data_IF_761152668657
#
_entry.id   IF_761152668657
#
_cell.length_a   1.000
_cell.length_b   1.000
_cell.length_c   1.000
_cell.angle_alpha   90.00
_cell.angle_beta   90.00
_cell.angle_gamma   90.00
#
_symmetry.space_group_name_H-M   'P 1'
#
loop_
_entity.id
_entity.type
_entity.pdbx_description
1 polymer ?
#
# COMPACT_ATOMS: atom_id res chain seq x y z
N UNK A 1 2.49 3.77 -84.29
CA UNK A 1 2.69 2.34 -83.59
C UNK A 1 3.28 2.44 -82.29
N UNK A 2 4.29 3.60 -81.82
CA UNK A 2 5.06 3.50 -80.47
C UNK A 2 3.92 3.78 -79.82
N UNK A 3 2.90 4.66 -79.97
CA UNK A 3 2.25 4.81 -78.63
C UNK A 3 1.68 3.49 -77.98
N UNK A 4 1.10 2.40 -78.94
CA UNK A 4 0.77 1.04 -78.39
C UNK A 4 1.41 0.00 -78.20
N UNK A 5 2.96 0.11 -78.41
CA UNK A 5 3.88 -0.56 -77.55
C UNK A 5 4.04 -0.12 -76.43
N UNK A 6 4.30 0.89 -75.71
CA UNK A 6 4.64 1.72 -74.76
C UNK A 6 3.01 1.10 -74.00
N UNK A 7 2.13 1.32 -74.34
CA UNK A 7 0.54 1.22 -73.04
C UNK A 7 0.48 -0.47 -73.29
N UNK A 8 1.22 -1.47 -73.36
CA UNK A 8 1.18 -2.94 -73.49
C UNK A 8 2.33 -3.39 -72.49
N UNK A 9 3.48 -2.20 -72.25
CA UNK A 9 5.07 -2.59 -71.59
C UNK A 9 4.14 -2.50 -70.17
N UNK A 10 3.52 -0.76 -70.18
CA UNK A 10 3.00 -0.94 -69.05
C UNK A 10 2.15 -1.47 -68.54
N UNK A 11 1.30 -2.35 -68.65
CA UNK A 11 0.04 -2.54 -67.98
C UNK A 11 0.52 -4.35 -67.74
N UNK A 12 1.69 -4.31 -67.54
CA UNK A 12 2.87 -5.46 -67.30
C UNK A 12 3.24 -5.13 -65.79
N UNK A 13 3.34 -3.86 -65.69
CA UNK A 13 3.96 -3.81 -64.36
C UNK A 13 2.94 -2.72 -63.50
N UNK A 14 1.67 -2.68 -64.01
CA UNK A 14 0.31 -2.54 -63.56
C UNK A 14 -0.01 -3.56 -62.17
N UNK A 15 0.05 -5.08 -62.86
CA UNK A 15 -0.49 -5.75 -62.17
C UNK A 15 0.52 -6.33 -60.65
N UNK A 16 1.92 -6.26 -60.91
CA UNK A 16 2.78 -6.47 -59.76
C UNK A 16 2.68 -5.54 -58.98
N UNK A 17 2.51 -4.03 -59.39
CA UNK A 17 2.45 -2.87 -58.27
C UNK A 17 1.30 -2.75 -57.76
N UNK A 18 -0.28 -3.04 -57.91
CA UNK A 18 -1.46 -3.37 -57.33
C UNK A 18 -1.46 -4.68 -56.56
N UNK A 19 -0.83 -5.39 -57.00
CA UNK A 19 -0.03 -7.10 -55.52
C UNK A 19 0.34 -6.46 -54.30
N UNK A 20 1.82 -5.50 -54.80
CA UNK A 20 2.22 -4.84 -54.16
C UNK A 20 1.86 -4.52 -53.05
N UNK A 21 0.74 -3.40 -53.42
CA UNK A 21 0.11 -2.07 -52.76
C UNK A 21 -0.75 -2.95 -51.81
N UNK A 22 -1.39 -3.97 -52.27
CA UNK A 22 -2.47 -4.90 -51.52
C UNK A 22 -2.10 -5.46 -50.47
N UNK A 23 -0.87 -6.45 -50.79
CA UNK A 23 0.59 -6.65 -49.77
C UNK A 23 0.56 -6.00 -48.89
N UNK A 24 1.33 -4.45 -49.06
CA UNK A 24 1.25 -3.72 -48.30
C UNK A 24 0.45 -3.09 -47.11
N UNK A 25 -1.19 -3.04 -47.87
CA UNK A 25 -2.11 -2.43 -47.01
C UNK A 25 -2.27 -3.97 -45.92
N UNK A 26 -2.64 -5.16 -46.32
CA UNK A 26 -2.90 -6.20 -45.27
C UNK A 26 -1.66 -6.09 -44.34
N UNK A 27 -0.27 -6.24 -44.49
CA UNK A 27 0.64 -6.14 -43.82
C UNK A 27 0.64 -5.12 -42.95
N UNK A 28 0.14 -3.81 -43.22
CA UNK A 28 -0.02 -2.71 -42.24
C UNK A 28 -1.14 -2.79 -41.33
N UNK A 29 -2.61 -3.22 -41.76
CA UNK A 29 -3.72 -4.09 -41.11
C UNK A 29 -2.74 -4.53 -40.64
N UNK A 30 -2.12 -5.70 -40.60
CA UNK A 30 -2.14 -6.76 -40.05
C UNK A 30 -0.91 -6.00 -38.47
N UNK A 31 -0.34 -5.31 -39.02
CA UNK A 31 0.40 -4.74 -37.88
C UNK A 31 -0.13 -4.00 -36.98
N UNK A 32 -0.97 -2.93 -37.78
CA UNK A 32 -1.98 -2.03 -36.27
C UNK A 32 -2.92 -2.84 -35.52
N UNK A 33 -3.24 -3.95 -35.93
CA UNK A 33 -3.86 -4.73 -35.11
C UNK A 33 -3.04 -5.68 -34.32
N UNK A 34 -2.15 -5.98 -34.60
CA UNK A 34 -1.49 -6.65 -33.53
C UNK A 34 -0.40 -5.42 -32.24
N UNK A 35 -0.30 -4.54 -32.91
CA UNK A 35 -0.33 -3.12 -32.25
C UNK A 35 -1.59 -3.04 -30.92
N UNK A 36 -2.62 -2.79 -31.33
CA UNK A 36 -3.49 -2.76 -30.51
C UNK A 36 -4.13 -3.97 -29.97
N UNK A 37 -3.91 -5.17 -30.26
CA UNK A 37 -3.66 -6.70 -28.94
C UNK A 37 -3.00 -6.35 -28.01
N UNK A 38 -1.95 -5.92 -28.50
CA UNK A 38 -0.32 -6.09 -27.87
C UNK A 38 -0.50 -5.13 -26.27
N UNK A 39 -1.39 -3.62 -27.12
CA UNK A 39 -2.15 -2.71 -25.79
C UNK A 39 -2.78 -3.26 -24.89
N UNK A 40 -3.71 -4.02 -25.40
CA UNK A 40 -5.02 -4.27 -24.69
C UNK A 40 -4.55 -5.25 -23.69
N UNK A 41 -3.98 -6.48 -23.94
CA UNK A 41 -3.18 -7.10 -23.33
C UNK A 41 -2.42 -6.51 -22.38
N UNK A 42 -1.35 -5.61 -22.51
CA UNK A 42 -0.44 -5.00 -21.57
C UNK A 42 -1.36 -4.33 -20.53
N UNK A 43 -2.51 -3.62 -20.74
CA UNK A 43 -3.77 -2.62 -20.03
C UNK A 43 -4.29 -4.01 -19.17
N UNK A 44 -4.91 -5.26 -19.56
CA UNK A 44 -5.34 -6.20 -18.94
C UNK A 44 -4.23 -6.67 -18.21
N UNK A 45 -3.38 -6.86 -18.25
CA UNK A 45 -1.66 -7.47 -17.12
C UNK A 45 -1.59 -6.18 -16.43
N UNK A 46 -1.63 -5.05 -16.32
CA UNK A 46 -1.46 -3.54 -15.70
C UNK A 46 -2.26 -3.98 -14.21
N UNK A 47 -3.55 -4.27 -14.92
CA UNK A 47 -5.05 -3.54 -14.03
C UNK A 47 -5.42 -5.09 -13.64
N UNK A 48 -5.12 -6.25 -13.50
CA UNK A 48 -4.73 -7.51 -12.86
C UNK A 48 -3.75 -7.07 -12.05
N UNK A 49 -2.27 -7.14 -12.11
CA UNK A 49 -1.51 -6.30 -11.43
C UNK A 49 -1.62 -5.50 -10.20
N UNK A 50 -2.69 -4.68 -10.36
CA UNK A 50 -2.75 -3.25 -10.01
C UNK A 50 -3.71 -3.64 -9.11
N UNK A 51 -4.53 -4.12 -9.11
CA UNK A 51 -5.97 -5.09 -8.43
C UNK A 51 -4.97 -6.15 -7.71
N UNK A 52 -4.60 -6.52 -7.62
CA UNK A 52 -3.50 -7.91 -6.80
C UNK A 52 -2.61 -7.20 -5.76
N UNK A 53 -1.89 -6.06 -6.19
CA UNK A 53 -1.42 -5.17 -5.70
C UNK A 53 -1.91 -4.79 -4.75
N UNK A 54 -3.23 -4.24 -4.86
CA UNK A 54 -4.56 -3.53 -3.66
C UNK A 54 -4.82 -4.56 -2.85
N UNK A 55 -5.28 -5.69 -3.46
CA UNK A 55 -5.48 -6.51 -2.63
C UNK A 55 -4.61 -7.05 -1.44
N UNK A 56 -3.26 -7.42 -1.89
CA UNK A 56 -2.15 -7.74 -1.36
C UNK A 56 -2.23 -6.44 0.03
N UNK A 57 -2.05 -5.40 -0.43
CA UNK A 57 -1.50 -3.88 0.87
C UNK A 57 -2.88 -3.98 1.46
N UNK A 58 -3.81 -4.51 0.75
CA UNK A 58 -5.41 -4.56 1.93
C UNK A 58 -5.37 -5.49 3.33
N UNK A 59 -4.80 -6.42 2.83
CA UNK A 59 -5.00 -7.91 3.35
C UNK A 59 -3.58 -7.44 4.54
N UNK A 60 -2.67 -7.22 4.03
CA UNK A 60 -1.57 -6.21 5.15
C UNK A 60 -1.85 -5.67 6.15
N UNK A 61 -2.77 -4.88 5.22
CA UNK A 61 -3.08 -3.87 6.56
C UNK A 61 -4.47 -3.79 7.67
N UNK A 62 -5.18 -4.91 6.82
CA UNK A 62 -6.07 -5.49 8.13
C UNK A 62 -5.15 -6.42 8.90
N UNK A 63 -4.25 -7.48 8.32
CA UNK A 63 -3.33 -8.00 9.10
C UNK A 63 -2.45 -7.12 10.43
N UNK A 64 -1.96 -5.77 10.03
CA UNK A 64 -1.50 -5.46 11.09
C UNK A 64 -2.03 -4.61 11.67
N UNK A 65 -3.55 -4.54 11.55
CA UNK A 65 -4.38 -3.97 12.43
C UNK A 65 -5.01 -4.87 13.37
N UNK A 66 -5.24 -5.95 12.78
CA UNK A 66 -5.94 -7.01 13.61
C UNK A 66 -5.09 -7.43 14.95
N UNK A 67 -3.37 -7.39 14.26
CA UNK A 67 -2.44 -7.32 15.52
C UNK A 67 -2.09 -6.70 16.20
N UNK A 68 -2.03 -5.21 16.27
CA UNK A 68 -2.23 -4.40 16.94
C UNK A 68 -3.46 -4.54 17.82
N UNK A 69 -4.55 -4.64 17.26
CA UNK A 69 -5.73 -4.58 18.60
C UNK A 69 -5.88 -6.19 19.06
N UNK A 70 -5.24 -7.07 18.70
CA UNK A 70 -5.47 -8.15 20.03
C UNK A 70 -4.39 -7.72 20.85
N UNK A 71 -3.36 -7.03 20.60
CA UNK A 71 -2.75 -6.42 21.93
C UNK A 71 -3.39 -6.11 22.95
N UNK A 72 -3.64 -4.52 22.43
CA UNK A 72 -4.37 -3.69 22.83
C UNK A 72 -5.91 -4.13 23.45
N UNK A 73 -6.19 -5.50 23.32
CA UNK A 73 -7.42 -6.27 23.99
C UNK A 73 -6.60 -7.22 25.22
N UNK A 74 -5.78 -7.32 25.60
CA UNK A 74 -4.92 -8.02 26.11
C UNK A 74 -5.02 -7.34 28.26
N UNK A 75 -5.69 -8.29 28.96
CA UNK A 75 -6.25 -7.59 29.89
C UNK A 75 -4.87 -7.11 30.88
N UNK A 76 -3.68 -8.11 30.49
CA UNK A 76 -2.54 -7.60 31.33
C UNK A 76 -2.06 -6.13 30.51
N UNK A 77 -2.19 -5.60 29.71
CA UNK A 77 -2.08 -4.35 28.58
C UNK A 77 -2.52 -3.31 29.70
N UNK A 78 -3.40 -3.45 29.90
CA UNK A 78 -4.91 -2.77 30.22
C UNK A 78 -4.46 -2.68 31.37
N UNK A 79 -3.90 -3.38 32.32
CA UNK A 79 -3.70 -3.21 33.87
C UNK A 79 -2.19 -2.69 34.24
N UNK A 80 -1.47 -2.44 33.37
CA UNK A 80 -0.30 -1.72 33.46
C UNK A 80 -0.40 0.01 32.61
N UNK A 81 -1.28 0.13 31.70
CA UNK A 81 -1.43 1.22 31.09
C UNK A 81 -2.68 2.06 32.58
N UNK A 82 -3.89 1.09 33.19
CA UNK A 82 -4.34 1.79 34.55
C UNK A 82 -3.40 2.89 35.19
N UNK A 83 -2.27 1.81 35.74
CA UNK A 83 -1.22 2.17 36.96
C UNK A 83 -0.26 2.80 36.09
N UNK A 84 -0.30 3.61 34.90
CA UNK A 84 0.87 4.80 34.19
C UNK A 84 -0.47 5.97 34.30
N UNK A 85 -1.46 5.80 33.53
CA UNK A 85 -2.52 6.83 33.57
C UNK A 85 -2.68 7.13 34.52
N UNK A 86 -3.01 6.76 36.03
CA UNK A 86 -3.78 7.08 36.81
C UNK A 86 -2.63 7.62 37.99
N UNK A 87 -3.49 7.96 39.44
CA UNK A 87 -2.66 8.33 40.53
C UNK A 87 -1.82 7.12 41.35
N UNK A 88 -1.50 6.62 40.83
CA UNK A 88 -0.19 5.67 41.22
C UNK A 88 0.98 6.59 41.79
N UNK A 89 1.49 5.97 42.76
CA UNK A 89 2.95 6.32 43.09
C UNK A 89 4.37 6.11 42.36
N UNK A 90 4.69 7.17 42.10
CA UNK A 90 6.30 7.33 41.36
C UNK A 90 6.84 6.19 41.39
N UNK A 91 7.31 5.59 42.28
CA UNK A 91 8.06 3.94 42.30
C UNK A 91 7.04 2.86 41.57
N UNK A 92 5.55 3.10 42.09
CA UNK A 92 4.81 2.24 40.93
C UNK A 92 4.48 1.82 39.66
N UNK A 93 4.60 3.41 39.06
CA UNK A 93 4.98 3.87 37.38
C UNK A 93 5.87 3.30 36.72
N UNK A 94 6.90 3.51 37.79
CA UNK A 94 8.28 3.43 37.17
C UNK A 94 8.17 1.67 36.77
N UNK A 95 7.98 0.47 38.34
CA UNK A 95 7.82 -0.67 37.82
C UNK A 95 6.96 -0.89 36.77
N UNK A 96 5.65 -0.48 36.74
CA UNK A 96 5.01 -0.98 35.71
C UNK A 96 5.54 -0.45 34.38
N UNK A 97 6.06 0.65 34.03
CA UNK A 97 6.84 0.88 32.57
C UNK A 97 7.88 -0.42 32.42
N UNK A 98 8.49 -0.82 32.86
CA UNK A 98 9.56 -1.81 32.86
C UNK A 98 8.76 -2.99 32.84
N UNK A 99 7.97 -3.62 33.82
CA UNK A 99 7.28 -4.65 33.57
C UNK A 99 6.01 -4.42 32.20
N UNK A 100 6.09 -3.10 31.76
CA UNK A 100 5.52 -3.42 30.35
C UNK A 100 6.52 -3.48 29.21
N UNK A 101 7.81 -2.76 29.62
CA UNK A 101 8.48 -3.17 28.29
C UNK A 101 8.92 -4.67 27.52
N UNK A 102 9.16 -5.44 29.22
CA UNK A 102 9.06 -6.34 29.58
C UNK A 102 8.15 -7.37 28.42
N UNK A 103 7.19 -7.02 29.01
CA UNK A 103 5.53 -7.92 28.09
C UNK A 103 5.61 -7.64 26.38
N UNK A 104 6.03 -6.20 26.16
CA UNK A 104 5.77 -6.04 24.59
C UNK A 104 7.00 -6.50 24.12
N UNK A 105 7.98 -6.99 24.60
CA UNK A 105 9.41 -7.71 23.72
C UNK A 105 9.37 -8.70 23.29
N UNK A 106 8.20 -9.33 23.17
CA UNK A 106 7.79 -10.18 21.66
C UNK A 106 7.64 -9.27 20.50
N UNK A 107 6.61 -8.42 20.97
CA UNK A 107 6.28 -7.49 19.84
C UNK A 107 7.51 -6.57 19.12
N UNK A 108 8.14 -6.10 19.88
CA UNK A 108 9.74 -5.63 19.74
C UNK A 108 10.41 -6.57 18.91
N UNK A 109 10.39 -7.74 19.23
CA UNK A 109 11.06 -8.61 18.50
C UNK A 109 10.76 -9.05 17.15
N UNK A 110 9.54 -8.61 16.95
CA UNK A 110 9.18 -8.71 15.42
C UNK A 110 9.92 -7.79 14.38
N UNK A 111 10.52 -8.08 13.53
CA UNK A 111 11.29 -7.42 12.50
C UNK A 111 10.40 -6.32 11.35
N UNK A 112 8.89 -6.83 11.63
CA UNK A 112 7.94 -5.68 10.56
C UNK A 112 8.07 -4.55 11.95
N UNK A 113 7.72 -4.74 12.61
CA UNK A 113 8.27 -3.40 13.93
C UNK A 113 8.79 -2.63 14.23
N UNK A 114 9.40 -1.50 13.96
CA UNK A 114 9.96 -0.93 14.40
C UNK A 114 9.89 -0.20 15.78
N UNK A 115 9.20 0.70 16.27
CA UNK A 115 8.61 1.00 17.23
C UNK A 115 7.55 0.80 18.10
N UNK A 116 7.42 0.85 19.21
CA UNK A 116 6.00 0.57 19.64
C UNK A 116 5.89 2.26 20.57
N UNK A 117 4.39 2.59 20.35
CA UNK A 117 3.44 3.68 21.33
C UNK A 117 2.67 3.69 21.58
N UNK A 118 2.68 3.86 22.92
CA UNK A 118 1.58 4.00 23.89
C UNK A 118 1.12 4.93 24.33
N UNK A 119 -0.40 5.76 23.42
CA UNK A 119 -0.50 6.79 23.51
C UNK A 119 -1.35 7.35 24.76
N UNK A 120 -1.15 7.96 25.43
CA UNK A 120 -2.05 8.15 26.75
C UNK A 120 -3.02 9.61 26.62
N UNK A 121 -3.58 9.57 27.71
CA UNK A 121 -4.75 10.74 27.43
C UNK A 121 -3.93 12.28 27.25
N UNK A 122 -4.44 13.08 26.43
CA UNK A 122 -3.67 14.46 26.36
C UNK A 122 -2.54 13.85 25.28
N UNK A 123 -2.56 12.88 24.24
CA UNK A 123 -2.20 12.40 22.89
C UNK A 123 -0.70 12.39 23.19
N UNK A 124 -0.37 12.46 24.50
CA UNK A 124 1.41 11.94 24.99
C UNK A 124 1.55 10.46 24.93
N UNK A 125 3.35 9.95 24.33
CA UNK A 125 3.38 9.08 24.45
C UNK A 125 3.69 8.76 25.95
N UNK A 126 3.00 7.84 26.48
CA UNK A 126 3.37 7.25 28.27
C UNK A 126 4.27 6.12 28.27
N UNK A 127 4.35 5.26 26.79
CA UNK A 127 5.42 4.21 27.13
C UNK A 127 5.77 4.08 25.23
N UNK A 128 7.17 3.52 25.31
CA UNK A 128 7.93 3.39 24.58
C UNK A 128 9.30 2.62 24.48
N UNK A 129 9.52 1.97 23.24
CA UNK A 129 10.78 1.51 23.57
C UNK A 129 11.97 2.18 22.88
N UNK A 130 11.82 3.56 22.35
CA UNK A 130 12.34 5.00 22.41
C UNK A 130 12.03 6.12 23.79
N UNK A 131 13.45 5.60 24.33
CA UNK A 131 13.00 6.77 25.36
C UNK A 131 12.73 8.36 25.54
N UNK A 132 13.25 8.62 24.12
CA UNK A 132 13.55 9.99 23.65
C UNK A 132 12.43 10.50 23.25
N UNK A 133 11.23 9.80 23.00
CA UNK A 133 9.94 10.40 22.59
C UNK A 133 9.06 9.88 23.91
N UNK A 134 9.18 9.69 25.00
CA UNK A 134 8.66 9.44 26.22
C UNK A 134 7.90 11.27 26.48
N UNK A 135 7.06 11.31 26.85
CA UNK A 135 6.17 12.73 27.07
C UNK A 135 5.49 13.43 25.97
N UNK A 136 6.50 12.94 24.71
CA UNK A 136 6.17 14.08 23.55
C UNK A 136 4.50 13.95 23.22
N UNK A 137 3.92 15.02 22.20
CA UNK A 137 2.92 14.67 21.84
C UNK A 137 3.05 13.59 20.63
N UNK A 138 1.98 12.63 20.28
CA UNK A 138 2.27 11.61 19.09
C UNK A 138 2.53 12.77 17.77
N UNK A 139 3.35 12.09 17.21
CA UNK A 139 2.63 13.20 15.68
C UNK A 139 1.72 12.64 15.22
N UNK A 140 1.01 11.55 15.64
CA UNK A 140 -0.23 11.10 14.92
C UNK A 140 -1.56 11.74 14.72
N UNK A 141 -1.18 12.53 15.86
CA UNK A 141 -2.13 13.30 16.26
C UNK A 141 -2.25 15.00 15.72
N UNK A 142 -1.19 15.53 15.02
CA UNK A 142 -1.30 17.08 13.82
C UNK A 142 -1.59 15.74 12.63
N UNK A 143 -1.95 14.92 12.25
CA UNK A 143 -2.49 13.95 11.35
C UNK A 143 -3.58 13.06 11.27
N UNK A 144 -4.78 13.69 11.96
CA UNK A 144 -5.95 12.99 12.16
C UNK A 144 -6.88 11.97 11.25
N UNK A 145 -6.58 12.48 10.09
CA UNK A 145 -6.93 11.95 8.60
C UNK A 145 -6.54 10.42 8.53
N UNK A 146 -4.77 10.40 8.46
CA UNK A 146 -3.87 9.47 8.70
C UNK A 146 -4.61 8.55 9.73
N UNK A 147 -4.72 8.65 10.70
CA UNK A 147 -5.45 8.02 12.01
C UNK A 147 -6.84 6.99 11.76
N UNK A 148 -7.50 7.85 11.26
CA UNK A 148 -8.80 7.79 10.09
C UNK A 148 -8.83 6.32 8.85
N UNK A 149 -7.93 6.48 8.06
CA UNK A 149 -7.73 5.96 7.18
C UNK A 149 -6.74 4.82 7.38
N UNK A 150 -5.55 4.65 8.23
CA UNK A 150 -4.82 3.23 8.52
C UNK A 150 -6.01 2.70 9.95
N UNK A 151 -6.95 2.85 10.78
CA UNK A 151 -7.80 2.55 11.46
C UNK A 151 -9.20 2.21 11.18
N UNK A 152 -9.50 2.92 9.84
CA UNK A 152 -11.02 2.06 9.55
C UNK A 152 -11.73 2.84 10.72
N UNK A 153 -11.52 4.15 10.65
CA UNK A 153 -12.59 4.79 11.65
C UNK A 153 -12.98 4.06 13.40
N UNK A 154 -12.12 3.55 13.58
CA UNK A 154 -12.26 2.87 14.92
C UNK A 154 -12.06 4.05 15.40
N UNK A 155 -13.10 4.67 16.42
CA UNK A 155 -13.18 5.88 17.12
C UNK A 155 -12.22 5.82 18.25
N UNK A 156 -11.13 6.27 18.36
CA UNK A 156 -9.93 6.83 19.14
C UNK A 156 -11.41 7.62 20.26
N UNK A 157 -11.74 6.70 21.24
CA UNK A 157 -13.00 7.25 21.88
C UNK A 157 -12.13 8.44 23.20
N UNK A 158 -12.77 9.40 22.97
CA UNK A 158 -12.14 10.51 23.87
C UNK A 158 -11.81 10.14 25.25
N UNK A 159 -11.16 9.45 25.82
CA UNK A 159 -11.27 9.12 27.48
C UNK A 159 -11.24 10.26 27.87
N UNK A 160 -12.86 10.81 28.46
CA UNK A 160 -12.79 11.41 29.50
C UNK A 160 -12.88 10.88 30.54
#
# INVERSE_FOLDING_TARGET
MLKFAINILWSKFVVPAVVCLLLGMTAFSSFNHLQSLYFERLEQTMRSQLGTLHQSLSAWGRSKRGYVYSWAKQPELQRHIKVLTGDACAPLKKLSSLALEDYLRPVISDPEIKHFYLIGPGNRIIASDNPDQLGLTAPLVAFPYLLRQAWGACRLLPIH
#
